data_IF_834853692589
#
_entry.id   IF_834853692589
#
_cell.length_a   1.000
_cell.length_b   1.000
_cell.length_c   1.000
_cell.angle_alpha   90.00
_cell.angle_beta   90.00
_cell.angle_gamma   90.00
#
_symmetry.space_group_name_H-M   'P 1'
#
loop_
_entity.id
_entity.type
_entity.pdbx_description
1 polymer ?
#
# COMPACT_ATOMS: atom_id res chain seq x y z
N UNK A 1 2.03 13.24 4.53
CA UNK A 1 0.65 12.46 5.40
C UNK A 1 -0.03 11.39 4.43
N UNK A 2 -0.18 10.38 4.93
CA UNK A 2 -1.47 9.49 4.15
C UNK A 2 -2.55 8.96 4.62
N UNK A 3 -3.29 8.99 4.19
CA UNK A 3 -4.54 8.46 4.61
C UNK A 3 -5.19 6.65 3.58
N UNK A 4 -5.16 5.51 4.54
CA UNK A 4 -4.76 4.39 3.85
C UNK A 4 -5.97 3.97 4.65
N UNK A 5 -7.27 4.39 3.78
CA UNK A 5 -8.11 4.02 4.08
C UNK A 5 -9.28 3.90 2.35
N UNK A 6 -10.69 3.32 2.84
CA UNK A 6 -10.92 3.08 1.41
C UNK A 6 -10.29 2.44 -0.14
N UNK A 7 -9.51 1.65 0.40
CA UNK A 7 -8.27 0.98 -0.18
C UNK A 7 -8.92 -0.13 -1.24
N UNK A 8 -9.77 1.07 -2.88
CA UNK A 8 -10.18 -0.08 -3.86
C UNK A 8 -9.25 -0.71 -4.94
N UNK A 9 -9.48 -1.58 -5.32
CA UNK A 9 -8.70 -2.65 -6.08
C UNK A 9 -8.32 -1.32 -7.78
N UNK A 10 -8.76 -0.71 -8.18
CA UNK A 10 -8.42 0.15 -9.00
C UNK A 10 -8.57 1.61 -8.57
N UNK A 11 -7.32 2.48 -9.43
CA UNK A 11 -6.75 3.83 -9.25
C UNK A 11 -8.20 4.48 -9.49
N UNK A 12 -8.31 6.21 -9.10
CA UNK A 12 -9.11 6.35 -9.14
C UNK A 12 -9.48 6.82 -10.90
N UNK A 13 -8.10 7.28 -11.37
CA UNK A 13 -8.35 7.20 -12.96
C UNK A 13 -8.69 6.13 -13.58
N UNK A 14 -8.96 5.31 -13.30
CA UNK A 14 -10.08 3.99 -13.86
C UNK A 14 -11.26 4.17 -14.23
N UNK A 15 -11.87 4.13 -14.84
CA UNK A 15 -13.46 4.26 -15.01
C UNK A 15 -14.59 3.59 -14.22
N UNK A 16 -13.92 2.09 -14.36
CA UNK A 16 -14.67 1.50 -13.32
C UNK A 16 -14.04 0.65 -11.85
N UNK A 17 -14.29 0.40 -10.81
CA UNK A 17 -13.93 0.07 -9.26
C UNK A 17 -14.98 -0.93 -8.70
N UNK A 18 -14.07 -1.28 -7.75
CA UNK A 18 -14.70 -2.27 -6.66
C UNK A 18 -15.04 -2.37 -5.43
N UNK A 19 -15.72 -2.85 -4.83
CA UNK A 19 -15.46 -2.53 -3.07
C UNK A 19 -13.96 -2.81 -2.41
N UNK A 20 -13.44 -1.91 -1.14
CA UNK A 20 -12.22 -2.03 -0.65
C UNK A 20 -11.70 -3.35 -0.90
N UNK A 21 -10.79 -3.60 -0.61
CA UNK A 21 -9.97 -4.76 -0.62
C UNK A 21 -9.56 -5.39 0.86
N UNK A 22 -9.66 -3.94 1.53
CA UNK A 22 -9.10 -4.61 3.13
C UNK A 22 -9.72 -3.14 3.83
N UNK A 23 -9.90 -3.47 4.91
CA UNK A 23 -10.78 -2.55 5.83
C UNK A 23 -9.44 -1.35 6.17
N UNK A 24 -10.26 -0.06 6.27
CA UNK A 24 -9.59 1.24 7.01
C UNK A 24 -8.09 1.04 7.72
N UNK A 25 -6.92 1.50 7.56
CA UNK A 25 -5.75 1.26 8.17
C UNK A 25 -5.80 2.61 8.90
N UNK A 26 -5.68 3.77 8.55
CA UNK A 26 -5.58 4.91 9.30
C UNK A 26 -5.05 5.74 8.82
N UNK A 27 -4.31 6.83 9.41
CA UNK A 27 -3.57 8.14 9.08
C UNK A 27 -1.61 7.87 9.13
N UNK A 28 -1.04 8.26 8.58
CA UNK A 28 0.09 7.85 8.75
C UNK A 28 0.81 9.27 8.35
N UNK A 29 1.92 9.48 9.30
CA UNK A 29 2.64 11.16 8.89
C UNK A 29 3.97 10.38 9.47
N UNK A 30 4.70 11.15 8.16
CA UNK A 30 6.71 11.09 8.02
C UNK A 30 7.10 12.17 7.39
N UNK A 31 8.08 12.83 7.75
CA UNK A 31 9.20 13.76 7.34
C UNK A 31 9.62 13.14 5.95
N UNK A 32 9.79 11.85 6.07
CA UNK A 32 10.22 10.95 5.33
C UNK A 32 9.70 10.40 4.09
N UNK A 33 9.37 10.70 2.88
CA UNK A 33 8.27 10.53 1.89
C UNK A 33 8.58 9.06 2.05
N UNK A 34 9.71 8.46 1.67
CA UNK A 34 10.51 6.91 0.99
C UNK A 34 9.59 6.45 2.84
N UNK A 35 10.20 6.20 3.86
CA UNK A 35 9.67 5.75 4.95
C UNK A 35 7.86 5.66 5.19
N UNK A 36 7.27 7.16 4.75
CA UNK A 36 6.15 6.45 4.37
C UNK A 36 5.26 5.99 3.88
N UNK A 37 5.39 5.41 2.70
CA UNK A 37 5.09 4.71 1.95
C UNK A 37 5.69 3.60 2.18
N UNK A 38 6.77 3.44 2.37
CA UNK A 38 6.94 1.92 3.08
C UNK A 38 6.30 1.77 3.65
N UNK A 39 6.01 2.21 4.78
CA UNK A 39 5.18 2.00 5.60
C UNK A 39 3.67 1.93 6.03
N UNK A 40 3.24 2.77 4.79
CA UNK A 40 1.67 2.43 4.81
C UNK A 40 1.48 0.76 3.82
N UNK A 41 2.40 1.00 2.90
CA UNK A 41 2.25 -0.18 2.12
C UNK A 41 2.50 -2.08 3.19
N UNK A 42 3.64 -1.81 3.62
CA UNK A 42 3.60 -3.02 4.36
C UNK A 42 2.36 -3.20 5.69
N UNK A 43 1.57 -2.06 6.14
CA UNK A 43 0.79 -2.27 6.57
C UNK A 43 -0.82 -2.82 6.06
N UNK A 44 -0.87 -1.82 4.87
CA UNK A 44 -2.06 -2.33 3.82
C UNK A 44 -2.31 -3.80 3.58
N UNK A 45 -0.61 -4.19 3.43
CA UNK A 45 -0.24 -5.71 3.20
C UNK A 45 -0.69 -6.39 4.25
N UNK A 46 -0.50 -6.10 5.26
CA UNK A 46 -0.69 -7.41 6.38
C UNK A 46 -2.25 -7.22 6.94
N UNK A 47 -3.28 -6.07 6.76
CA UNK A 47 -4.82 -6.16 6.76
C UNK A 47 -5.42 -7.67 6.19
N UNK A 48 -6.38 -8.15 6.65
CA UNK A 48 -7.43 -9.10 6.11
C UNK A 48 -7.70 -8.74 5.11
N UNK A 49 -7.34 -9.77 3.86
CA UNK A 49 -8.38 -9.81 2.63
C UNK A 49 -10.12 -9.60 2.77
N UNK A 50 -10.48 -8.71 2.20
CA UNK A 50 -12.09 -8.99 1.74
C UNK A 50 -12.58 -9.50 0.65
N UNK A 51 -12.55 -10.51 0.74
CA UNK A 51 -13.33 -11.89 -0.16
C UNK A 51 -14.15 -12.00 -1.07
N UNK A 52 -15.00 -10.65 -0.92
CA UNK A 52 -15.88 -10.09 -2.02
C UNK A 52 -15.05 -8.98 -2.96
N UNK A 53 -14.27 -8.73 -3.09
CA UNK A 53 -13.15 -7.83 -3.68
C UNK A 53 -12.42 -8.17 -4.79
N UNK A 54 -12.31 -8.12 -5.41
CA UNK A 54 -11.62 -8.32 -7.09
C UNK A 54 -9.99 -8.47 -6.36
N UNK A 55 -9.47 -9.89 -6.68
CA UNK A 55 -8.33 -10.32 -6.61
C UNK A 55 -7.97 -11.01 -7.82
N UNK A 56 -6.32 -10.25 -8.05
CA UNK A 56 -5.73 -11.81 -9.41
C UNK A 56 -5.35 -13.17 -8.51
N UNK A 57 -4.32 -12.91 -7.22
CA UNK A 57 -4.06 -13.60 -6.45
C UNK A 57 -4.03 -13.25 -5.14
N UNK A 58 -5.19 -13.34 -4.45
CA UNK A 58 -5.35 -13.24 -3.38
C UNK A 58 -4.88 -14.25 -1.55
N UNK A 59 -3.95 -15.01 -2.38
CA UNK A 59 -3.32 -16.05 -1.76
C UNK A 59 -1.69 -14.92 -1.33
N UNK A 60 -1.30 -13.90 -1.90
CA UNK A 60 -0.08 -13.06 -2.14
C UNK A 60 -0.04 -12.60 -1.08
N UNK A 61 1.57 -12.68 0.04
CA UNK A 61 1.77 -11.58 1.25
C UNK A 61 1.69 -10.19 1.08
N UNK A 62 1.49 -9.65 -0.25
CA UNK A 62 2.03 -8.29 -0.48
C UNK A 62 0.24 -8.07 -1.49
N UNK A 63 -0.32 -7.08 -0.73
CA UNK A 63 -1.27 -6.67 -1.06
C UNK A 63 -1.99 -5.76 -2.33
N UNK A 64 -0.40 -5.20 -3.11
CA UNK A 64 -1.11 -4.46 -4.43
C UNK A 64 -0.63 -5.78 -5.66
N UNK A 65 0.58 -6.79 -5.15
CA UNK A 65 0.85 -7.71 -5.73
C UNK A 65 -0.56 -8.87 -5.79
N UNK A 66 -1.38 -8.61 -4.95
CA UNK A 66 -2.61 -9.67 -4.85
C UNK A 66 -3.65 -8.69 -5.44
N UNK A 67 -3.76 -7.94 -5.97
CA UNK A 67 -4.92 -7.53 -6.49
C UNK A 67 -4.26 -7.50 -8.21
N UNK A 68 -3.43 -6.70 -8.58
CA UNK A 68 -2.68 -6.62 -10.10
C UNK A 68 -1.28 -7.16 -9.70
N UNK A 69 -1.24 -8.46 -10.38
CA UNK A 69 0.24 -9.43 -10.22
C UNK A 69 1.71 -8.45 -11.08
N UNK A 70 0.95 -7.64 -11.54
CA UNK A 70 1.98 -6.86 -12.69
C UNK A 70 2.48 -6.04 -12.19
N UNK A 71 1.98 -5.58 -11.03
CA UNK A 71 2.69 -4.99 -10.30
C UNK A 71 3.71 -5.11 -8.91
N UNK A 72 5.06 -4.00 -9.00
CA UNK A 72 5.98 -3.84 -7.62
C UNK A 72 6.20 -3.30 -6.95
N UNK A 73 5.33 -2.13 -6.43
CA UNK A 73 5.45 -1.10 -5.62
C UNK A 73 7.09 -1.09 -5.04
N UNK A 74 7.75 -2.23 -4.59
CA UNK A 74 9.02 -1.99 -4.04
C UNK A 74 10.00 -0.99 -5.06
N UNK A 75 9.89 -1.38 -5.94
CA UNK A 75 10.63 -0.37 -7.71
C UNK A 75 10.80 1.17 -6.87
N UNK A 76 9.43 1.88 -6.43
CA UNK A 76 9.61 3.20 -6.41
C UNK A 76 10.33 3.41 -5.05
N UNK A 77 9.85 2.45 -3.80
CA UNK A 77 10.63 3.02 -2.85
C UNK A 77 12.04 2.52 -2.78
N UNK A 78 12.69 1.78 -3.46
CA UNK A 78 13.97 1.58 -3.82
C UNK A 78 14.59 2.45 -4.55
N UNK A 79 14.01 3.18 -5.71
CA UNK A 79 14.66 4.05 -6.41
C UNK A 79 14.54 5.22 -5.53
N UNK A 80 14.26 5.79 -4.62
CA UNK A 80 13.67 6.67 -4.23
C UNK A 80 14.45 6.60 -2.89
N UNK A 81 15.13 5.62 -2.29
CA UNK A 81 16.37 5.37 -1.09
C UNK A 81 17.57 5.33 -1.96
N UNK A 82 17.74 4.84 -3.01
CA UNK A 82 18.99 4.90 -4.32
C UNK A 82 19.12 6.60 -4.30
N UNK A 83 18.29 7.29 -4.73
CA UNK A 83 18.88 8.20 -5.19
C UNK A 83 18.42 9.78 -4.13
N UNK A 84 18.56 8.86 -2.58
CA UNK A 84 18.37 9.83 -1.24
C UNK A 84 17.40 10.84 -1.18
N UNK A 85 16.38 10.39 -1.30
CA UNK A 85 15.24 11.02 -1.11
C UNK A 85 14.33 11.24 0.13
N UNK A 86 14.56 9.17 0.79
CA UNK A 86 14.77 9.45 1.97
C UNK A 86 15.18 7.55 2.10
N UNK A 87 14.62 6.93 3.41
CA UNK A 87 14.95 5.57 3.67
C UNK A 87 13.84 4.62 3.61
N UNK A 88 13.61 3.49 3.34
CA UNK A 88 12.94 2.59 3.80
C UNK A 88 12.79 1.75 5.18
N UNK A 89 14.03 2.59 5.89
CA UNK A 89 13.51 2.11 7.01
C UNK A 89 13.62 2.84 8.20
N UNK A 90 12.47 2.39 8.85
CA UNK A 90 11.20 3.55 9.67
C UNK A 90 10.97 2.57 11.21
N UNK A 91 10.56 3.49 12.24
CA UNK A 91 10.03 2.68 13.30
C UNK A 91 8.47 3.50 13.41
N UNK A 92 7.29 2.35 13.52
CA UNK A 92 5.98 2.79 13.64
C UNK A 92 5.67 3.12 14.95
N UNK A 93 5.30 3.96 15.38
CA UNK A 93 4.86 4.64 16.40
C UNK A 93 3.21 5.19 16.18
N UNK A 94 2.72 4.24 16.98
CA UNK A 94 1.34 4.41 17.25
C UNK A 94 0.69 5.48 18.31
N UNK A 95 -0.14 5.99 18.13
CA UNK A 95 -0.49 6.96 18.83
C UNK A 95 -2.18 6.90 19.30
#
# INVERSE_FOLDING_TARGET
>A
ISLAMDISPNCDCHPENDVPVIPNVGMFASFDPVALDEACAEMCSRMPRNPNASFEDISSDDLFHAVHTVTHWQDQTEHGEKIGLGSREYELIEI
#
